data_IF_791594659546
#
_entry.id   IF_791594659546
#
_cell.length_a   1.000
_cell.length_b   1.000
_cell.length_c   1.000
_cell.angle_alpha   90.00
_cell.angle_beta   90.00
_cell.angle_gamma   90.00
#
_symmetry.space_group_name_H-M   'P 1'
#
loop_
_entity.id
_entity.type
_entity.pdbx_description
1 polymer ?
#
# COMPACT_ATOMS: atom_id res chain seq x y z
N UNK A 1 -13.50 -15.14 -1.49
CA UNK A 1 -12.56 -15.34 -0.40
C UNK A 1 -11.63 -14.30 -0.66
N UNK A 2 -10.38 -14.07 0.41
CA UNK A 2 -9.68 -13.32 0.48
C UNK A 2 -8.17 -14.20 0.03
N UNK A 3 -7.44 -13.44 -1.25
CA UNK A 3 -6.67 -13.92 -1.68
C UNK A 3 -5.51 -13.75 -1.61
N UNK A 4 -5.10 -11.87 -1.21
CA UNK A 4 -3.72 -11.49 -0.51
C UNK A 4 -4.59 -10.29 0.45
N UNK A 5 -3.56 -10.31 1.11
CA UNK A 5 -3.44 -8.71 2.55
C UNK A 5 -2.23 -8.00 1.81
N UNK A 6 -2.94 -6.50 1.73
CA UNK A 6 -2.08 -5.43 0.99
C UNK A 6 -1.31 -5.12 2.20
N UNK A 7 -0.30 -4.68 1.87
CA UNK A 7 0.68 -3.70 2.98
C UNK A 7 1.21 -2.38 2.54
N UNK A 8 0.93 -1.62 3.56
CA UNK A 8 1.09 -0.16 3.88
C UNK A 8 2.77 -0.02 4.00
N UNK A 9 3.30 1.04 3.19
CA UNK A 9 5.07 1.64 3.38
C UNK A 9 4.77 3.24 3.13
N UNK A 10 5.30 3.65 3.75
CA UNK A 10 6.00 5.03 3.44
C UNK A 10 7.34 4.87 2.53
N UNK A 11 6.92 5.57 1.63
CA UNK A 11 7.83 5.32 -0.02
C UNK A 11 8.11 6.96 -0.15
N UNK A 12 9.41 7.01 -0.76
CA UNK A 12 9.88 8.56 -1.60
C UNK A 12 10.20 7.88 -2.53
N UNK A 13 10.75 8.67 -3.79
CA UNK A 13 11.09 8.55 -5.33
C UNK A 13 13.17 8.64 -4.96
N UNK A 14 13.10 9.16 -3.78
CA UNK A 14 14.48 9.89 -3.25
C UNK A 14 14.49 8.84 -2.19
N UNK A 15 16.27 8.22 -2.96
CA UNK A 15 16.55 6.66 -2.50
C UNK A 15 17.02 7.14 -0.83
N UNK A 16 17.28 8.12 -0.42
CA UNK A 16 18.02 8.41 0.28
C UNK A 16 16.82 9.40 1.92
N UNK A 17 15.91 9.66 1.60
CA UNK A 17 15.02 10.04 1.72
C UNK A 17 14.42 9.00 3.23
N UNK A 18 13.69 8.38 3.49
CA UNK A 18 13.09 7.28 3.82
C UNK A 18 13.72 6.29 4.40
N UNK A 19 14.42 6.23 5.78
CA UNK A 19 14.76 4.97 6.16
C UNK A 19 13.67 4.55 7.31
N UNK A 20 13.93 3.87 8.65
CA UNK A 20 12.58 3.43 9.28
C UNK A 20 12.80 3.83 10.88
N UNK A 21 12.21 5.38 10.25
CA UNK A 21 11.81 6.08 10.92
C UNK A 21 10.94 7.21 10.52
N UNK A 22 9.34 6.64 10.86
CA UNK A 22 8.35 7.37 10.11
C UNK A 22 8.43 9.32 10.74
N UNK A 23 8.34 9.11 12.08
CA UNK A 23 7.98 10.54 12.45
C UNK A 23 9.30 11.30 12.29
N UNK A 24 10.62 10.96 11.82
CA UNK A 24 12.08 11.87 11.35
C UNK A 24 11.53 11.93 9.93
N UNK A 25 10.79 11.54 8.84
CA UNK A 25 10.41 11.57 7.34
C UNK A 25 9.37 12.69 7.64
N UNK A 26 8.15 12.00 8.46
CA UNK A 26 7.09 13.32 8.66
C UNK A 26 7.31 14.83 8.71
N UNK A 27 8.34 15.22 9.68
CA UNK A 27 8.29 15.85 10.69
C UNK A 27 9.62 16.69 9.78
N UNK A 28 10.24 16.18 8.47
CA UNK A 28 11.81 16.79 8.12
C UNK A 28 11.05 17.94 7.56
N UNK A 29 12.06 18.95 7.52
CA UNK A 29 11.83 20.73 6.83
C UNK A 29 12.02 19.93 5.06
N UNK A 30 12.34 18.63 4.69
CA UNK A 30 12.09 18.67 2.99
C UNK A 30 11.25 17.96 2.91
N UNK A 31 9.87 18.06 3.35
CA UNK A 31 9.16 16.85 3.69
C UNK A 31 7.65 17.82 3.67
N UNK A 32 8.06 18.74 2.29
CA UNK A 32 6.66 19.88 2.52
C UNK A 32 5.16 19.40 1.93
N UNK A 33 4.81 18.26 0.93
CA UNK A 33 4.45 17.54 0.70
C UNK A 33 4.04 15.84 0.75
N UNK A 34 2.82 15.40 1.75
CA UNK A 34 2.68 13.48 2.17
C UNK A 34 1.53 13.04 1.25
N UNK A 35 1.91 12.38 0.44
CA UNK A 35 0.62 12.00 -0.45
C UNK A 35 0.12 10.76 0.65
N UNK A 36 -1.67 11.00 0.68
CA UNK A 36 -2.14 9.61 1.12
C UNK A 36 -3.72 9.59 0.67
N UNK A 37 -3.77 8.00 0.12
CA UNK A 37 -4.75 8.34 -0.13
C UNK A 37 -6.72 8.55 0.42
N UNK A 38 -7.51 9.32 -0.22
CA UNK A 38 -8.29 9.53 0.56
C UNK A 38 -8.94 8.35 1.64
N UNK A 39 -9.19 8.53 2.58
CA UNK A 39 -9.49 7.03 3.54
C UNK A 39 -10.95 7.09 3.34
N UNK A 40 -11.92 7.61 2.59
CA UNK A 40 -13.10 7.86 2.41
C UNK A 40 -13.48 6.51 1.26
N UNK A 41 -12.40 6.51 0.61
CA UNK A 41 -12.37 6.45 -0.91
C UNK A 41 -11.41 4.94 -1.29
N UNK A 42 -10.43 4.84 -0.02
CA UNK A 42 -9.67 3.99 -0.29
C UNK A 42 -9.03 3.27 0.72
N UNK A 43 -9.10 1.76 0.89
CA UNK A 43 -8.91 1.26 2.25
C UNK A 43 -7.27 1.69 2.48
N UNK A 44 -6.35 1.57 2.14
CA UNK A 44 -5.16 2.28 2.17
C UNK A 44 -5.18 3.63 2.54
N UNK A 45 -5.69 4.54 2.22
CA UNK A 45 -5.80 5.89 3.03
C UNK A 45 -6.62 5.23 4.39
N UNK A 46 -7.50 5.11 4.85
CA UNK A 46 -7.27 4.71 6.02
C UNK A 46 -6.65 3.58 6.94
N UNK A 47 -5.72 2.73 6.46
CA UNK A 47 -4.79 2.39 6.54
C UNK A 47 -3.77 3.14 7.26
N UNK A 48 -3.47 4.40 6.62
CA UNK A 48 -2.25 5.60 6.74
C UNK A 48 -2.79 6.52 8.13
N UNK A 49 -3.90 6.78 7.86
CA UNK A 49 -4.80 7.66 8.98
C UNK A 49 -4.74 6.73 10.11
N UNK A 50 -5.02 5.17 10.38
CA UNK A 50 -4.83 4.56 11.65
C UNK A 50 -2.96 4.63 12.38
N UNK A 51 -2.42 3.99 11.34
CA UNK A 51 -1.39 4.09 11.43
C UNK A 51 -0.63 5.62 11.96
N UNK A 52 -0.82 6.92 11.47
CA UNK A 52 -0.58 8.15 11.78
C UNK A 52 -1.21 8.42 13.49
N UNK A 53 -2.43 8.11 13.68
CA UNK A 53 -2.74 7.93 15.01
C UNK A 53 -2.42 6.89 15.77
N UNK A 54 -2.21 5.77 15.72
CA UNK A 54 -1.68 4.93 16.25
C UNK A 54 -0.01 5.46 17.04
N UNK A 55 0.75 6.09 15.98
CA UNK A 55 2.03 6.43 16.42
C UNK A 55 1.70 8.02 17.00
N UNK A 56 0.72 8.67 16.84
CA UNK A 56 0.23 9.81 16.94
C UNK A 56 1.25 10.99 16.60
N UNK A 57 0.92 10.88 14.78
CA UNK A 57 1.51 11.31 14.32
C UNK A 57 0.76 12.57 12.86
N UNK A 58 -0.39 12.46 13.64
CA UNK A 58 -1.83 13.57 12.87
C UNK A 58 -1.23 14.63 12.19
N UNK A 59 -0.75 15.41 13.76
CA UNK A 59 -0.31 17.16 13.31
C UNK A 59 1.21 16.97 12.37
N UNK A 60 2.00 15.89 12.38
CA UNK A 60 2.70 15.79 11.39
C UNK A 60 2.67 16.45 9.87
N UNK A 61 1.14 15.82 9.31
CA UNK A 61 0.93 15.32 8.52
C UNK A 61 -0.36 16.59 8.07
N UNK A 62 -0.28 17.65 8.77
CA UNK A 62 -1.48 18.52 9.41
C UNK A 62 -1.12 19.73 8.09
N UNK A 63 -1.45 20.42 6.80
CA UNK A 63 -1.41 21.22 6.33
C UNK A 63 -0.70 20.88 5.19
N UNK A 64 0.46 19.82 5.31
CA UNK A 64 0.97 19.54 3.98
C UNK A 64 0.48 17.87 3.11
N UNK A 65 -0.77 17.46 3.72
CA UNK A 65 -1.60 16.41 3.08
C UNK A 65 -1.68 16.85 1.32
N UNK A 66 -1.60 15.30 0.59
CA UNK A 66 -2.00 16.12 -0.61
C UNK A 66 -3.08 14.28 -0.44
N UNK A 67 -4.25 14.46 -1.09
CA UNK A 67 -4.85 13.36 -0.91
C UNK A 67 -5.51 12.76 -2.64
N UNK A 68 -4.94 11.69 -2.67
CA UNK A 68 -5.78 11.07 -4.10
C UNK A 68 -6.56 9.47 -3.76
N UNK A 69 -6.98 10.09 -5.22
CA UNK A 69 -8.66 9.40 -5.18
C UNK A 69 -8.57 8.11 -4.73
N UNK A 70 -7.26 7.35 -5.30
CA UNK A 70 -7.03 5.93 -5.43
C UNK A 70 -5.70 5.81 -4.88
N UNK A 71 -5.00 4.49 -4.58
CA UNK A 71 -3.82 4.07 -4.49
C UNK A 71 -3.14 4.31 -5.37
N UNK A 72 -3.36 4.35 -6.59
CA UNK A 72 -2.55 4.58 -8.01
C UNK A 72 -2.52 5.97 -8.32
N UNK A 73 -2.90 6.96 -7.86
CA UNK A 73 -3.28 8.30 -7.86
C UNK A 73 -2.35 8.68 -6.66
N UNK A 74 -1.94 7.99 -5.97
CA UNK A 74 -1.12 8.52 -4.81
C UNK A 74 0.14 7.72 -4.77
N UNK A 75 -0.07 7.21 -5.45
CA UNK A 75 1.47 6.53 -5.69
C UNK A 75 2.12 7.54 -7.04
N UNK A 76 1.55 7.71 -7.29
CA UNK A 76 1.76 9.06 -9.01
C UNK A 76 2.14 10.45 -8.67
N UNK A 77 1.76 10.66 -7.22
CA UNK A 77 1.62 11.86 -6.40
C UNK A 77 3.07 12.15 -6.30
N UNK A 78 4.07 10.67 -5.60
CA UNK A 78 4.98 10.58 -4.87
C UNK A 78 6.24 10.46 -6.34
N UNK A 79 6.15 9.49 -7.08
CA UNK A 79 6.41 8.95 -8.42
C UNK A 79 7.42 10.41 -9.00
N UNK A 80 6.27 11.28 -9.49
CA UNK A 80 6.53 13.05 -10.09
C UNK A 80 6.93 13.69 -9.26
N UNK A 81 7.38 13.60 -8.10
CA UNK A 81 7.65 14.37 -7.20
C UNK A 81 7.01 15.88 -6.90
N UNK A 82 5.60 15.12 -6.88
CA UNK A 82 4.52 16.36 -6.16
C UNK A 82 4.18 16.20 -5.12
N UNK A 83 4.66 15.15 -4.20
CA UNK A 83 5.22 14.76 -3.30
C UNK A 83 5.88 14.03 -2.64
N UNK A 84 6.95 14.73 -1.61
CA UNK A 84 8.71 14.03 -1.13
C UNK A 84 8.25 12.89 -0.55
N UNK A 85 7.40 12.49 -0.15
CA UNK A 85 6.87 11.04 0.43
C UNK A 85 5.59 11.16 0.30
N UNK A 86 5.16 9.54 0.38
CA UNK A 86 3.59 9.01 0.78
C UNK A 86 2.83 7.56 1.44
N UNK A 87 2.20 7.38 1.85
CA UNK A 87 1.44 6.03 2.58
C UNK A 87 0.97 4.98 0.75
N UNK A 88 1.67 4.47 0.28
CA UNK A 88 1.36 3.49 -0.47
C UNK A 88 1.30 1.86 -0.33
N UNK A 89 0.88 1.56 -1.47
CA UNK A 89 0.74 0.22 -1.76
C UNK A 89 2.15 -0.70 -1.93
N UNK A 90 2.56 -1.22 -0.71
CA UNK A 90 4.20 -2.06 -0.96
C UNK A 90 4.10 -2.49 -2.44
N UNK A 91 3.58 -3.59 -3.30
CA UNK A 91 3.41 -4.30 -4.18
C UNK A 91 3.46 -2.86 -5.35
N UNK A 92 3.60 -1.50 -4.93
CA UNK A 92 3.62 -0.84 -6.21
C UNK A 92 4.76 -0.37 -6.34
N UNK A 93 6.01 -0.57 -5.10
CA UNK A 93 7.41 -0.33 -5.02
C UNK A 93 8.45 -1.68 -5.03
N UNK A 94 7.95 -2.60 -4.80
CA UNK A 94 8.72 -3.82 -3.85
C UNK A 94 8.36 -4.70 -4.96
N UNK A 95 9.92 -6.05 -5.33
CA UNK A 95 9.41 -6.95 -6.00
C UNK A 95 10.41 -7.71 -5.72
N UNK A 96 10.49 -8.91 -5.34
CA UNK A 96 11.51 -10.20 -4.75
C UNK A 96 12.44 -9.73 -3.61
N UNK A 97 11.99 -8.98 -3.31
CA UNK A 97 12.47 -9.14 -1.29
C UNK A 97 13.06 -7.55 -1.23
N UNK A 98 13.11 -6.63 -2.22
CA UNK A 98 13.47 -5.15 -2.23
C UNK A 98 12.94 -4.10 -2.83
N UNK A 99 12.72 -3.26 -2.29
CA UNK A 99 12.71 -1.91 -3.06
C UNK A 99 12.85 -1.74 -4.56
N UNK A 100 12.40 -1.65 -5.57
CA UNK A 100 12.32 -1.45 -6.86
C UNK A 100 13.43 -0.01 -7.49
N UNK A 101 12.79 0.76 -6.65
CA UNK A 101 13.08 2.74 -6.83
C UNK A 101 12.80 2.86 -5.71
N UNK A 102 13.87 4.54 -5.37
CA UNK A 102 13.26 5.12 -4.35
C UNK A 102 13.91 4.63 -3.17
N UNK A 103 12.88 5.04 -1.46
CA UNK A 103 13.51 4.43 -0.32
C UNK A 103 11.87 4.43 0.30
N UNK A 104 12.02 3.08 1.45
CA UNK A 104 10.78 2.99 1.74
C UNK A 104 10.50 2.50 3.21
N UNK A 105 9.86 2.35 4.15
CA UNK A 105 9.31 1.65 5.52
C UNK A 105 8.28 0.78 5.81
N UNK A 106 8.49 -0.95 5.40
CA UNK A 106 7.18 -1.01 5.56
C UNK A 106 6.73 -0.80 6.99
N UNK A 107 5.62 -0.44 6.77
CA UNK A 107 4.62 0.05 8.30
C UNK A 107 4.36 -1.47 8.80
N UNK A 108 4.50 -1.75 10.08
CA UNK A 108 4.03 -2.48 10.87
C UNK A 108 2.66 -3.19 10.82
N UNK A 109 1.84 -4.63 11.26
CA UNK A 109 0.75 -4.55 10.24
C UNK A 109 -0.28 -4.52 11.80
N UNK A 110 0.40 -4.09 12.95
CA UNK A 110 -0.52 -4.12 14.31
C UNK A 110 -0.50 -2.46 14.53
N UNK A 111 -0.33 -1.63 13.20
CA UNK A 111 -0.18 -0.29 13.10
C UNK A 111 -1.91 0.40 12.60
N UNK A 112 -2.37 -0.67 11.98
CA UNK A 112 -3.65 -0.46 10.83
C UNK A 112 -4.34 -1.97 10.81
N UNK A 113 -5.38 -1.85 10.22
CA UNK A 113 -6.54 -2.75 10.16
C UNK A 113 -5.82 -3.38 8.57
N UNK A 114 -5.77 -4.89 8.71
CA UNK A 114 -5.43 -5.67 7.69
C UNK A 114 -6.35 -5.25 6.24
N UNK A 115 -5.57 -4.84 5.44
CA UNK A 115 -6.01 -4.54 3.61
C UNK A 115 -6.35 -5.91 3.11
N UNK A 116 -7.64 -6.74 3.33
CA UNK A 116 -7.51 -8.03 2.58
C UNK A 116 -8.35 -7.28 0.98
N UNK A 117 -7.59 -8.70 0.10
CA UNK A 117 -7.58 -8.33 -1.46
C UNK A 117 -8.52 -9.73 -1.66
N UNK A 118 -9.91 -8.71 -1.79
CA UNK A 118 -10.90 -10.53 -1.83
C UNK A 118 -11.36 -10.42 -3.24
N UNK A 119 -11.20 -11.69 -3.94
CA UNK A 119 -11.98 -12.37 -5.21
C UNK A 119 -13.38 -12.24 -5.03
N UNK A 120 -14.06 -12.41 -5.98
CA UNK A 120 -15.69 -13.31 -6.36
C UNK A 120 -16.00 -13.44 -7.82
N UNK A 121 -16.37 -14.77 -7.54
CA UNK A 121 -17.29 -15.15 -8.85
C UNK A 121 -18.37 -14.40 -8.71
N UNK A 122 -18.49 -13.25 -9.60
CA UNK A 122 -20.24 -12.62 -10.05
C UNK A 122 -21.29 -13.77 -10.49
N UNK A 123 -22.65 -13.59 -10.06
CA UNK A 123 -23.78 -14.56 -10.71
C UNK A 123 -23.42 -14.72 -12.50
N UNK A 124 -23.67 -13.40 -12.90
CA UNK A 124 -23.33 -13.22 -14.64
C UNK A 124 -22.09 -14.16 -15.21
N UNK A 125 -21.11 -14.62 -14.10
CA UNK A 125 -20.00 -15.08 -14.17
C UNK A 125 -20.09 -16.79 -14.16
N UNK A 126 -20.83 -16.90 -13.34
CA UNK A 126 -21.25 -18.52 -12.90
C UNK A 126 -20.94 -19.40 -13.73
N UNK A 127 -20.91 -19.82 -15.18
CA UNK A 127 -20.69 -20.78 -15.98
C UNK A 127 -19.47 -20.55 -16.62
N UNK A 128 -18.85 -19.26 -16.05
CA UNK A 128 -17.37 -19.42 -17.57
C UNK A 128 -16.42 -19.96 -16.68
N UNK A 129 -15.68 -21.03 -17.92
CA UNK A 129 -14.84 -22.14 -16.64
C UNK A 129 -13.38 -21.70 -16.24
N UNK A 130 -13.70 -20.78 -17.84
CA UNK A 130 -12.00 -19.69 -17.55
C UNK A 130 -12.08 -19.06 -16.15
N UNK A 131 -13.27 -18.48 -15.57
CA UNK A 131 -13.64 -17.69 -14.64
C UNK A 131 -13.05 -18.38 -13.12
N UNK A 132 -13.90 -19.36 -13.12
CA UNK A 132 -13.27 -20.07 -12.61
C UNK A 132 -12.51 -20.88 -11.98
N UNK A 133 -11.30 -21.70 -13.70
CA UNK A 133 -10.15 -22.05 -13.13
C UNK A 133 -9.25 -21.01 -12.63
N UNK A 134 -9.62 -19.33 -13.09
CA UNK A 134 -8.67 -18.24 -12.61
C UNK A 134 -8.96 -18.26 -11.35
N UNK A 135 -10.03 -18.55 -10.64
CA UNK A 135 -10.17 -17.98 -9.06
C UNK A 135 -9.95 -19.18 -8.77
N UNK A 136 -9.52 -20.37 -8.89
CA UNK A 136 -9.02 -22.04 -8.38
C UNK A 136 -7.19 -21.39 -8.49
N UNK A 137 -6.88 -20.93 -9.34
CA UNK A 137 -5.45 -20.73 -9.76
C UNK A 137 -4.89 -19.49 -8.34
N UNK A 138 -5.94 -18.14 -7.98
CA UNK A 138 -5.89 -17.77 -7.39
C UNK A 138 -5.80 -18.01 -5.77
N UNK A 139 -6.60 -19.10 -5.57
CA UNK A 139 -7.17 -19.95 -4.34
C UNK A 139 -5.77 -20.70 -3.90
N UNK A 140 -5.46 -21.61 -4.81
CA UNK A 140 -4.71 -22.56 -4.15
C UNK A 140 -3.11 -23.16 -5.09
N UNK A 141 -3.21 -22.23 -6.42
CA UNK A 141 -1.68 -21.89 -6.51
C UNK A 141 -0.47 -21.99 -6.45
N UNK A 142 0.56 -22.49 -6.11
CA UNK A 142 2.06 -22.07 -5.77
C UNK A 142 2.62 -21.37 -6.70
N UNK A 143 2.47 -20.79 -7.95
CA UNK A 143 2.64 -20.02 -8.77
C UNK A 143 1.93 -18.58 -7.97
N UNK A 144 0.75 -18.65 -7.81
CA UNK A 144 -0.02 -17.69 -7.52
C UNK A 144 0.39 -17.01 -6.17
N UNK A 145 0.66 -18.25 -5.17
CA UNK A 145 1.13 -17.66 -4.06
C UNK A 145 3.04 -17.43 -4.08
N UNK A 146 3.74 -17.80 -4.90
CA UNK A 146 4.81 -16.91 -5.61
C UNK A 146 4.89 -15.55 -6.15
N UNK A 147 3.88 -15.47 -6.77
CA UNK A 147 3.69 -13.93 -7.33
C UNK A 147 3.37 -12.86 -6.48
N UNK A 148 2.93 -13.75 -5.27
CA UNK A 148 2.20 -12.48 -4.44
C UNK A 148 3.17 -12.17 -3.42
N UNK A 149 4.15 -13.14 -2.24
CA UNK A 149 5.32 -12.89 -1.82
C UNK A 149 6.17 -12.44 -2.77
N UNK A 150 6.20 -12.29 -4.07
CA UNK A 150 7.23 -11.39 -4.85
C UNK A 150 6.90 -9.96 -4.76
N UNK A 151 5.79 -9.86 -4.71
CA UNK A 151 5.22 -8.39 -4.40
C UNK A 151 5.07 -7.58 -3.21
N UNK A 152 5.21 -8.77 -2.53
CA UNK A 152 5.27 -8.24 -1.25
C UNK A 152 3.73 -8.68 -0.19
N UNK A 153 3.09 -8.94 -1.15
CA UNK A 153 1.59 -9.45 -0.14
C UNK A 153 1.92 -10.10 0.76
N UNK A 154 0.88 -10.55 1.65
CA UNK A 154 0.92 -11.03 3.29
C UNK A 154 -0.55 -11.75 2.76
N UNK A 155 -0.58 -13.16 3.37
CA UNK A 155 -1.38 -14.26 3.15
C UNK A 155 -2.33 -13.79 4.52
N UNK A 156 -3.62 -14.53 4.35
CA UNK A 156 -4.65 -14.22 5.11
C UNK A 156 -4.77 -14.78 6.06
N UNK A 157 -4.95 -14.45 7.49
CA UNK A 157 -4.71 -15.45 8.62
C UNK A 157 -6.32 -16.50 8.88
#
# INVERSE_FOLDING_TARGET
FTYAVGKLVLWSSDANLVKNDVAAVLNSANVKHVAIANPKLAPYGEAAYQTLKSLGLEKAVEGKTVLGDNIGKTYQFVKTGNAEAGFIALSQCFKDGKFVSGSGYVIPQDLYSEIKQDAVLLKKGENNEGAKRFLKFLKESKEATAIRDAYGYGTAK
#
